data_IF_370850706803
#
_entry.id   IF_370850706803
#
_cell.length_a   1.000
_cell.length_b   1.000
_cell.length_c   1.000
_cell.angle_alpha   90.00
_cell.angle_beta   90.00
_cell.angle_gamma   90.00
#
_symmetry.space_group_name_H-M   'P 1'
#
loop_
_entity.id
_entity.type
_entity.pdbx_description
1 polymer ?
#
# COMPACT_ATOMS: atom_id res chain seq x y z
N UNK A 1 6.79 -3.20 -21.91
CA UNK A 1 7.17 -2.80 -20.50
C UNK A 1 6.04 -2.88 -19.78
N UNK A 2 5.98 -3.37 -19.12
CA UNK A 2 4.61 -3.40 -18.32
C UNK A 2 4.52 -1.98 -17.52
N UNK A 3 3.04 -1.52 -17.61
CA UNK A 3 2.98 -0.26 -17.12
C UNK A 3 2.74 -0.62 -15.96
N UNK A 4 2.99 0.21 -14.78
CA UNK A 4 2.97 -0.05 -13.07
C UNK A 4 1.86 1.08 -13.12
N UNK A 5 1.15 0.52 -11.74
CA UNK A 5 -0.01 1.24 -10.59
C UNK A 5 0.21 0.80 -9.68
N UNK A 6 0.38 2.37 -8.99
CA UNK A 6 -0.25 2.43 -7.41
C UNK A 6 -1.51 1.91 -7.03
N UNK A 7 -1.37 1.11 -5.85
CA UNK A 7 -2.97 0.75 -5.35
C UNK A 7 -2.92 0.75 -4.20
N UNK A 8 -3.39 1.74 -3.52
CA UNK A 8 -3.96 1.51 -1.66
C UNK A 8 -4.93 0.86 -1.19
N UNK A 9 -5.15 0.01 -0.64
CA UNK A 9 -5.71 -0.32 0.39
C UNK A 9 -6.27 0.17 1.32
N UNK A 10 -7.49 0.25 1.51
CA UNK A 10 -7.94 1.12 2.57
C UNK A 10 -9.20 0.89 3.33
N UNK A 11 -9.34 1.55 4.12
CA UNK A 11 -10.90 1.45 4.85
C UNK A 11 -11.69 2.03 5.10
N UNK A 12 -13.37 1.98 4.82
CA UNK A 12 -14.15 2.93 5.41
C UNK A 12 -14.74 2.63 6.70
N UNK A 13 -14.61 1.64 7.52
CA UNK A 13 -15.16 1.37 8.68
C UNK A 13 -14.81 2.77 9.66
N UNK A 14 -13.51 3.23 9.71
CA UNK A 14 -12.98 4.24 10.86
C UNK A 14 -11.99 4.77 9.92
N UNK A 15 -11.70 6.20 9.94
CA UNK A 15 -11.22 7.00 9.37
C UNK A 15 -9.36 6.71 10.11
N UNK A 16 -8.61 6.35 9.71
CA UNK A 16 -7.50 6.14 9.61
C UNK A 16 -6.51 7.21 9.34
N UNK A 17 -5.40 7.41 10.72
CA UNK A 17 -4.88 8.96 10.13
C UNK A 17 -3.99 8.29 9.50
N UNK A 18 -3.35 7.36 9.01
CA UNK A 18 -2.09 6.79 8.45
C UNK A 18 -2.68 6.88 6.74
N UNK A 19 -3.88 6.41 6.92
CA UNK A 19 -4.35 6.80 5.15
C UNK A 19 -4.57 8.18 4.98
N UNK A 20 -4.69 8.79 5.54
CA UNK A 20 -4.79 10.45 5.35
C UNK A 20 -3.55 11.19 5.24
N UNK A 21 -2.56 10.70 5.76
CA UNK A 21 -0.94 10.80 5.61
C UNK A 21 -0.31 10.47 4.39
N UNK A 22 -1.04 9.02 3.68
CA UNK A 22 -0.54 8.51 2.01
C UNK A 22 -1.45 9.11 1.38
N UNK A 23 -2.91 9.40 1.38
CA UNK A 23 -4.07 10.26 0.38
C UNK A 23 -2.98 11.85 0.42
N UNK A 24 -2.59 12.43 1.13
CA UNK A 24 -2.07 13.71 1.16
C UNK A 24 -0.84 13.43 0.76
N UNK A 25 0.44 13.20 0.76
CA UNK A 25 1.68 13.03 -0.11
C UNK A 25 1.00 12.35 -1.32
N UNK A 26 0.27 11.33 -1.89
CA UNK A 26 -0.32 11.13 -3.21
C UNK A 26 -0.57 11.99 -3.94
N UNK A 27 -1.45 13.26 -3.85
CA UNK A 27 -1.63 14.89 -3.77
C UNK A 27 -1.05 15.77 -3.88
N UNK A 28 0.11 15.61 -3.00
CA UNK A 28 0.56 17.23 -3.39
C UNK A 28 1.75 16.49 -4.33
N UNK A 29 1.89 15.40 -4.44
CA UNK A 29 3.07 14.92 -5.74
C UNK A 29 2.09 14.84 -7.84
N UNK A 30 0.90 14.78 -7.11
CA UNK A 30 0.29 14.52 -8.25
C UNK A 30 0.12 12.91 -9.03
N UNK A 31 -0.02 11.99 -7.61
CA UNK A 31 0.48 10.83 -8.20
C UNK A 31 -1.02 9.75 -8.10
N UNK A 32 -1.40 9.23 -9.42
CA UNK A 32 -2.59 8.72 -9.19
C UNK A 32 -2.41 7.00 -8.69
N UNK A 33 -3.66 6.92 -7.94
CA UNK A 33 -3.93 5.34 -7.81
C UNK A 33 -5.13 4.66 -7.72
N UNK A 34 -4.98 3.38 -7.39
CA UNK A 34 -6.43 2.64 -7.21
C UNK A 34 -6.34 2.12 -6.16
N UNK A 35 -7.79 2.65 -5.46
CA UNK A 35 -8.60 2.35 -4.41
C UNK A 35 -9.38 1.21 -4.36
N UNK A 36 -8.83 0.48 -3.09
CA UNK A 36 -9.36 -0.81 -2.56
C UNK A 36 -9.85 -0.69 -1.44
N UNK A 37 -10.90 -1.07 -1.03
CA UNK A 37 -11.42 -1.17 0.36
C UNK A 37 -11.47 -2.40 0.99
N UNK A 38 -11.22 -2.76 2.32
CA UNK A 38 -11.40 -3.66 2.80
C UNK A 38 -12.35 -4.54 3.19
N UNK A 39 -12.91 -3.00 3.50
CA UNK A 39 -14.45 -3.27 4.41
C UNK A 39 -15.17 -3.53 3.56
N UNK A 40 -15.67 -3.62 2.24
CA UNK A 40 -16.44 -3.78 1.20
C UNK A 40 -15.92 -4.86 -0.39
N UNK A 41 -14.52 -5.45 0.32
CA UNK A 41 -14.60 -6.67 -0.50
C UNK A 41 -13.46 -7.55 0.42
N UNK A 42 -14.28 -8.60 0.43
CA UNK A 42 -13.75 -9.74 1.42
C UNK A 42 -12.54 -10.27 0.77
N UNK A 43 -12.09 -10.64 -0.35
CA UNK A 43 -11.28 -10.87 -0.94
C UNK A 43 -9.76 -9.84 -0.52
N UNK A 44 -9.76 -8.72 -1.06
CA UNK A 44 -8.79 -7.78 -0.47
C UNK A 44 -9.00 -7.84 1.07
N UNK A 45 -9.92 -7.87 1.99
CA UNK A 45 -9.60 -7.95 3.67
C UNK A 45 -8.48 -9.68 3.68
N UNK A 46 -8.82 -10.43 3.17
CA UNK A 46 -7.94 -11.57 3.12
C UNK A 46 -6.38 -11.15 2.76
N UNK A 47 -6.23 -11.12 1.24
CA UNK A 47 -5.14 -10.34 0.92
C UNK A 47 -4.42 -10.06 1.94
N UNK A 48 -4.72 -8.50 2.09
CA UNK A 48 -4.11 -7.72 3.93
C UNK A 48 -3.76 -9.08 4.95
N UNK A 49 -4.73 -9.47 5.14
CA UNK A 49 -4.49 -10.22 6.25
C UNK A 49 -3.01 -11.28 6.22
N UNK A 50 -3.12 -11.96 4.60
CA UNK A 50 -2.41 -12.90 4.41
C UNK A 50 -1.04 -12.20 4.59
N UNK A 51 -0.86 -11.49 4.02
CA UNK A 51 0.44 -9.86 3.34
C UNK A 51 1.20 -9.93 4.78
N UNK A 52 0.25 -9.56 5.61
CA UNK A 52 0.46 -8.45 7.07
C UNK A 52 0.63 -9.18 7.94
N UNK A 53 -0.05 -9.96 8.11
CA UNK A 53 -0.84 -11.17 9.77
C UNK A 53 -1.65 -10.19 10.29
N UNK A 54 -2.34 -8.97 9.63
CA UNK A 54 -3.08 -7.62 10.36
C UNK A 54 -4.24 -7.16 9.09
N UNK A 55 -5.03 -6.30 9.69
CA UNK A 55 -5.81 -5.76 8.32
C UNK A 55 -5.53 -3.85 8.87
N UNK A 56 -4.19 -3.98 8.68
CA UNK A 56 -3.43 -2.81 8.41
C UNK A 56 -3.44 -2.20 7.43
N UNK A 57 -3.99 -0.86 7.47
CA UNK A 57 -4.37 -0.20 6.13
C UNK A 57 -3.57 1.39 6.85
N UNK A 58 -2.96 2.50 5.81
CA UNK A 58 -3.06 1.78 4.37
C UNK A 58 -1.90 0.85 3.67
N UNK A 59 -2.36 -0.37 3.35
CA UNK A 59 -1.51 -1.21 2.13
C UNK A 59 -0.71 -0.75 1.45
N UNK A 60 0.20 0.25 0.54
CA UNK A 60 0.01 0.65 -0.69
C UNK A 60 1.06 -0.27 -1.23
N UNK A 61 0.54 -0.67 -2.79
CA UNK A 61 1.44 -1.73 -3.73
C UNK A 61 1.73 -1.26 -4.96
N UNK A 62 2.73 -2.06 -5.48
CA UNK A 62 2.94 -1.53 -6.73
C UNK A 62 2.40 -2.46 -7.77
N UNK A 63 1.32 -2.70 -8.45
CA UNK A 63 0.73 -3.52 -9.39
C UNK A 63 0.99 -3.81 -10.79
N UNK A 64 0.93 -4.49 -11.75
CA UNK A 64 0.61 -4.30 -12.84
C UNK A 64 -0.82 -3.51 -13.26
N UNK A 65 -0.41 -2.96 -14.07
CA UNK A 65 -1.19 -2.12 -14.83
C UNK A 65 -3.02 -2.63 -14.58
N UNK A 66 -3.99 -2.64 -14.10
CA UNK A 66 -5.47 -3.18 -14.12
C UNK A 66 -5.57 -4.06 -13.39
N UNK A 67 -4.16 -4.55 -12.49
CA UNK A 67 -4.29 -5.52 -11.27
C UNK A 67 -4.14 -4.71 -10.24
N UNK A 68 -4.48 -5.66 -9.01
CA UNK A 68 -4.21 -5.29 -7.71
C UNK A 68 -3.57 -5.69 -6.65
N UNK A 69 -2.73 -6.85 -7.07
CA UNK A 69 -1.91 -7.54 -7.16
C UNK A 69 -0.23 -6.97 -6.85
N UNK A 70 0.48 -7.33 -6.04
CA UNK A 70 1.82 -6.26 -5.95
C UNK A 70 3.19 -7.49 -7.37
N UNK A 71 3.44 -6.33 -8.31
CA UNK A 71 4.34 -7.32 -9.07
C UNK A 71 5.18 -8.85 -8.60
N UNK A 72 5.95 -8.63 -7.35
CA UNK A 72 6.27 -9.44 -6.88
C UNK A 72 5.39 -9.83 -5.11
N UNK A 73 5.34 -11.35 -4.91
CA UNK A 73 5.07 -11.55 -3.83
C UNK A 73 6.05 -10.51 -2.67
N UNK A 74 5.45 -9.87 -1.61
CA UNK A 74 6.05 -9.22 -0.43
C UNK A 74 7.00 -10.04 0.48
N UNK A 75 8.09 -10.11 0.58
CA UNK A 75 8.97 -10.90 1.59
C UNK A 75 8.08 -11.31 3.25
N UNK A 76 7.60 -12.39 3.59
CA UNK A 76 7.15 -12.69 4.58
C UNK A 76 7.70 -11.88 5.87
N UNK A 77 6.47 -11.36 7.15
CA UNK A 77 7.22 -11.04 8.15
C UNK A 77 7.33 -11.48 8.86
N UNK A 78 8.43 -11.87 10.12
CA UNK A 78 8.16 -12.80 11.16
C UNK A 78 6.77 -12.13 11.91
N UNK A 79 6.60 -14.11 12.64
CA UNK A 79 5.62 -13.78 13.25
C UNK A 79 5.33 -12.44 14.18
N UNK A 80 3.71 -11.94 14.04
CA UNK A 80 3.82 -11.14 15.12
C UNK A 80 4.94 -9.76 15.31
N UNK A 81 5.16 -9.51 14.11
CA UNK A 81 5.97 -7.94 14.39
C UNK A 81 5.40 -7.32 12.93
N UNK A 82 5.00 -5.91 13.52
CA UNK A 82 4.61 -5.25 12.98
C UNK A 82 4.76 -4.46 11.79
N UNK A 83 3.86 -4.49 10.93
CA UNK A 83 4.05 -4.47 9.63
C UNK A 83 4.65 -2.77 8.81
N UNK A 84 4.22 -1.77 10.02
CA UNK A 84 4.46 -0.35 9.68
C UNK A 84 5.93 -0.61 9.39
N UNK A 85 5.69 0.78 8.04
CA UNK A 85 6.63 1.23 7.90
C UNK A 85 8.17 0.62 7.30
N UNK A 86 8.10 -1.12 6.94
CA UNK A 86 8.64 -1.40 6.25
C UNK A 86 8.60 -1.83 5.34
N UNK A 87 9.68 -1.46 3.83
CA UNK A 87 9.96 -2.11 2.61
C UNK A 87 9.71 -3.16 2.48
N UNK A 88 8.95 -3.71 1.95
CA UNK A 88 8.97 -5.11 1.01
C UNK A 88 9.03 -5.10 -0.22
N UNK A 89 9.46 -4.42 -0.59
CA UNK A 89 10.06 -4.06 -2.37
C UNK A 89 8.89 -3.98 -2.56
N UNK A 90 7.76 -4.26 -3.73
CA UNK A 90 6.19 -3.66 -3.88
C UNK A 90 5.73 -3.65 -3.13
N UNK A 91 5.81 -3.78 -1.74
CA UNK A 91 4.64 -3.17 -0.27
C UNK A 91 5.02 -2.58 0.58
N UNK A 92 4.42 -1.27 0.88
CA UNK A 92 4.56 -0.43 2.12
C UNK A 92 3.30 -0.09 2.74
N UNK A 93 3.38 -0.76 4.13
CA UNK A 93 2.63 -0.33 5.02
C UNK A 93 2.19 0.29 5.87
N UNK A 94 1.45 1.70 6.35
CA UNK A 94 1.24 2.29 7.38
C UNK A 94 1.96 2.95 7.11
N UNK A 95 2.86 3.92 6.16
CA UNK A 95 4.19 4.64 6.10
C UNK A 95 3.91 5.59 6.81
N UNK A 96 4.67 6.39 7.41
CA UNK A 96 4.89 7.80 7.55
C UNK A 96 4.70 8.50 5.72
N UNK A 97 4.89 9.78 6.39
CA UNK A 97 4.83 10.72 4.92
C UNK A 97 6.39 10.22 4.14
N UNK A 98 7.45 10.36 4.89
CA UNK A 98 8.77 10.38 4.30
C UNK A 98 9.18 9.39 4.01
N UNK A 99 8.73 8.35 4.25
CA UNK A 99 8.74 6.76 4.16
C UNK A 99 8.06 6.38 2.90
N UNK A 100 6.55 6.92 2.42
CA UNK A 100 6.23 7.10 1.33
C UNK A 100 6.69 8.04 0.18
N UNK A 101 7.31 9.24 0.56
CA UNK A 101 8.01 9.84 -0.42
C UNK A 101 9.32 8.96 -0.86
N UNK A 102 10.11 8.48 -0.29
CA UNK A 102 11.18 7.70 -0.41
C UNK A 102 11.12 6.76 -1.36
N UNK A 103 9.70 5.61 -1.06
CA UNK A 103 9.66 4.59 -1.38
C UNK A 103 8.56 4.73 -2.85
N UNK A 104 8.16 5.54 -3.26
CA UNK A 104 7.43 6.39 -4.30
C UNK A 104 8.64 6.92 -5.46
N UNK A 105 10.02 7.72 -4.34
CA UNK A 105 11.11 7.86 -5.39
C UNK A 105 11.57 6.72 -6.46
N UNK A 106 11.75 5.74 -5.07
CA UNK A 106 12.64 4.22 -5.30
C UNK A 106 11.61 3.39 -6.71
N UNK A 107 10.50 3.75 -6.89
CA UNK A 107 9.72 3.20 -7.80
C UNK A 107 9.41 4.12 -8.96
N UNK A 108 10.24 5.19 -9.21
CA UNK A 108 9.75 6.45 -10.27
C UNK A 108 8.19 6.61 -10.47
N UNK A 109 7.39 6.87 -9.07
CA UNK A 109 6.42 7.39 -8.94
C UNK A 109 6.51 9.17 -8.81
N UNK A 110 7.69 9.87 -8.30
CA UNK A 110 7.67 10.88 -8.05
C UNK A 110 9.53 11.43 -8.32
N UNK A 111 10.04 12.17 -8.50
CA UNK A 111 11.02 12.64 -8.57
C UNK A 111 11.92 13.12 -7.20
#
# INVERSE_FOLDING_TARGET
MAEQQLVMYTRSAFVCPYVKIAERVLKKHGVNYIEVDIDQDEDARQRVLHWTGFLSVPTLVIAPQHEVLPIEEPEPLDNGQSPRGIDRGYMLTEPSGKQLETWLQKHGFID
#
